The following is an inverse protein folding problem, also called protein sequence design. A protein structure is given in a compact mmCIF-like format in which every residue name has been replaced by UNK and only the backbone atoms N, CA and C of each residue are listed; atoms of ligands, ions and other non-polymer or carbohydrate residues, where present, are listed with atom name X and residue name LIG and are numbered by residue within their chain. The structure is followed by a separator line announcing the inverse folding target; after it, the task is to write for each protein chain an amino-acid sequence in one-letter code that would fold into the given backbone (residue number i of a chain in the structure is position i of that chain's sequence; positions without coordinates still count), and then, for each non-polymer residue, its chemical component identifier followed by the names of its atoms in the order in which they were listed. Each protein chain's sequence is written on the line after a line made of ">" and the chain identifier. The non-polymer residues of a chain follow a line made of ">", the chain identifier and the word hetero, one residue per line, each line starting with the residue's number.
data_IF_736306153322
#
_entry.id   IF_736306153322
#
_cell.length_a   1.000
_cell.length_b   1.000
_cell.length_c   1.000
_cell.angle_alpha   90.00
_cell.angle_beta   90.00
_cell.angle_gamma   90.00
#
_symmetry.space_group_name_H-M   'P 1'
#
loop_
_entity.id
_entity.type
_entity.pdbx_description
1 polymer ?
#
# COMPACT_ATOMS: atom_id res chain seq x y z
N UNK A 1 41.50 7.06 -41.84
CA UNK A 1 40.09 6.54 -41.60
C UNK A 1 38.94 6.71 -40.81
N UNK A 2 39.13 6.27 -39.26
CA UNK A 2 38.74 5.82 -38.53
C UNK A 2 37.88 7.79 -37.63
N UNK A 3 38.88 8.72 -37.79
CA UNK A 3 37.94 9.64 -37.28
C UNK A 3 36.29 10.23 -38.19
N UNK A 4 36.58 10.06 -39.45
CA UNK A 4 34.97 10.95 -40.25
C UNK A 4 33.65 9.61 -39.69
N UNK A 5 34.01 8.67 -39.32
CA UNK A 5 32.90 7.52 -38.97
C UNK A 5 32.32 8.27 -37.76
N UNK A 6 32.95 8.32 -36.81
CA UNK A 6 32.28 8.93 -35.41
C UNK A 6 31.88 10.42 -35.58
N UNK A 7 31.87 10.85 -36.32
CA UNK A 7 31.57 12.19 -36.16
C UNK A 7 30.25 12.50 -37.01
N UNK A 8 30.13 11.22 -38.25
CA UNK A 8 28.82 11.38 -38.87
C UNK A 8 27.80 10.27 -37.84
N UNK A 9 28.45 9.32 -37.21
CA UNK A 9 27.65 8.75 -35.90
C UNK A 9 26.89 10.45 -35.26
N UNK A 10 27.69 10.74 -34.47
CA UNK A 10 27.66 11.88 -33.63
C UNK A 10 25.98 12.51 -34.24
N UNK A 11 26.71 13.45 -35.74
CA UNK A 11 25.50 14.41 -36.48
C UNK A 11 24.41 13.36 -36.64
N UNK A 12 23.88 12.35 -37.25
CA UNK A 12 23.33 11.23 -37.20
C UNK A 12 22.32 10.77 -35.29
N UNK A 13 22.73 11.12 -34.45
CA UNK A 13 22.57 10.68 -33.04
C UNK A 13 21.58 12.62 -33.19
N UNK A 14 22.60 13.64 -33.53
CA UNK A 14 21.93 14.82 -32.85
C UNK A 14 20.75 15.16 -33.67
N UNK A 15 20.54 14.72 -34.89
CA UNK A 15 19.85 14.96 -36.21
C UNK A 15 18.17 14.20 -35.64
N UNK A 16 18.61 12.61 -35.20
CA UNK A 16 17.38 11.86 -34.60
C UNK A 16 17.16 12.37 -33.22
N UNK A 17 17.84 12.98 -32.36
CA UNK A 17 17.43 13.97 -31.41
C UNK A 17 16.39 15.13 -31.60
N UNK A 18 17.08 16.18 -32.32
CA UNK A 18 16.39 17.33 -32.72
C UNK A 18 15.35 16.60 -33.78
N UNK A 19 15.03 15.62 -34.50
CA UNK A 19 13.92 15.52 -35.32
C UNK A 19 12.73 14.78 -33.86
N UNK A 20 13.18 14.01 -32.84
CA UNK A 20 12.39 13.40 -31.59
C UNK A 20 12.03 14.92 -31.16
N UNK A 21 12.76 15.88 -31.13
CA UNK A 21 12.02 16.94 -30.33
C UNK A 21 11.47 18.16 -30.95
N UNK A 22 11.52 17.59 -32.64
CA UNK A 22 10.66 18.65 -33.50
C UNK A 22 9.34 18.22 -33.31
N UNK A 23 9.69 16.73 -33.61
CA UNK A 23 8.70 15.45 -33.52
C UNK A 23 7.25 15.60 -31.86
N UNK A 24 8.50 15.99 -31.14
CA UNK A 24 7.83 16.05 -29.65
C UNK A 24 7.16 17.46 -29.86
N UNK A 25 7.92 18.59 -29.86
CA UNK A 25 7.05 19.74 -30.11
C UNK A 25 6.22 19.67 -30.69
N UNK A 26 5.90 19.52 -32.17
CA UNK A 26 5.30 19.54 -32.97
C UNK A 26 3.69 18.45 -32.83
N UNK A 27 4.12 17.43 -31.83
CA UNK A 27 2.92 16.36 -30.95
C UNK A 27 2.38 17.52 -29.90
N UNK A 28 3.30 18.23 -28.84
CA UNK A 28 2.63 19.28 -28.11
C UNK A 28 1.49 20.53 -28.73
N UNK A 29 2.31 20.86 -29.41
CA UNK A 29 1.43 22.09 -30.21
C UNK A 29 0.31 21.52 -31.19
N UNK A 30 0.48 20.30 -31.72
CA UNK A 30 -0.88 19.45 -32.33
C UNK A 30 -1.86 19.27 -31.19
N UNK A 31 -1.25 18.90 -29.71
CA UNK A 31 -2.15 18.55 -28.62
C UNK A 31 -3.11 19.78 -28.34
N UNK A 32 -2.04 20.83 -28.33
CA UNK A 32 -3.25 22.61 -27.99
C UNK A 32 -3.49 23.13 -29.33
N UNK A 33 -3.94 22.46 -30.88
CA UNK A 33 -4.56 23.06 -31.65
C UNK A 33 -5.83 22.04 -32.28
N UNK A 34 -6.15 20.79 -31.45
CA UNK A 34 -7.00 19.94 -31.02
C UNK A 34 -7.75 20.51 -30.10
N UNK A 35 -8.68 21.35 -29.76
CA UNK A 35 -9.49 21.43 -28.34
C UNK A 35 -10.18 19.52 -28.09
N UNK A 36 -9.48 18.11 -28.00
CA UNK A 36 -10.18 17.82 -27.16
C UNK A 36 -9.67 17.18 -26.28
N UNK A 37 -10.67 17.49 -25.49
CA UNK A 37 -10.56 17.63 -23.53
C UNK A 37 -10.32 16.08 -23.61
N UNK A 38 -9.29 15.14 -23.34
CA UNK A 38 -9.50 13.66 -22.88
C UNK A 38 -9.74 13.61 -21.38
N UNK A 39 -11.16 12.86 -21.35
CA UNK A 39 -11.54 12.60 -19.70
C UNK A 39 -11.56 11.24 -19.93
N UNK A 40 -11.20 10.97 -18.59
CA UNK A 40 -10.53 9.72 -18.48
C UNK A 40 -12.28 8.01 -18.37
N UNK A 41 -13.57 8.65 -18.83
CA UNK A 41 -14.12 8.15 -19.20
C UNK A 41 -14.84 8.74 -20.61
N UNK A 42 -13.67 9.01 -22.12
CA UNK A 42 -14.39 9.16 -23.18
C UNK A 42 -13.85 7.08 -23.50
N UNK A 43 -14.67 7.15 -24.55
CA UNK A 43 -14.93 5.91 -25.11
C UNK A 43 -13.59 6.24 -26.47
N UNK A 44 -12.77 5.19 -26.60
CA UNK A 44 -11.94 5.85 -27.87
C UNK A 44 -11.99 5.22 -28.77
N UNK A 45 -13.25 4.11 -29.14
CA UNK A 45 -13.78 3.73 -30.05
C UNK A 45 -14.88 4.69 -31.28
N UNK A 46 -15.16 5.69 -30.01
CA UNK A 46 -15.84 7.00 -30.90
C UNK A 46 -14.79 8.16 -31.40
N UNK A 47 -13.96 7.97 -31.03
CA UNK A 47 -12.48 8.84 -31.29
C UNK A 47 -11.51 8.46 -32.15
N UNK A 48 -11.62 7.24 -33.42
CA UNK A 48 -10.92 7.21 -33.93
C UNK A 48 -9.74 7.84 -34.23
N UNK A 49 -9.30 9.34 -34.22
CA UNK A 49 -8.42 10.63 -34.13
C UNK A 49 -7.63 10.18 -32.97
N UNK A 50 -8.11 9.42 -32.26
CA UNK A 50 -6.77 9.23 -30.65
C UNK A 50 -6.27 7.69 -31.03
N UNK A 51 -6.68 7.02 -32.03
CA UNK A 51 -6.53 5.94 -31.91
C UNK A 51 -4.86 5.68 -32.09
N UNK A 52 -4.13 5.08 -31.52
CA UNK A 52 -2.67 5.12 -31.14
C UNK A 52 -2.19 6.38 -30.74
N UNK A 53 -2.76 7.31 -30.43
CA UNK A 53 -1.79 8.59 -29.61
C UNK A 53 -2.40 8.13 -27.81
N UNK A 54 -3.66 7.56 -27.07
CA UNK A 54 -3.86 7.57 -26.23
C UNK A 54 -4.32 6.35 -26.07
N UNK A 55 -4.27 5.51 -25.26
CA UNK A 55 -4.56 4.07 -24.79
C UNK A 55 -6.10 4.07 -24.37
N UNK A 56 -6.23 3.25 -24.40
CA UNK A 56 -7.49 3.08 -23.84
C UNK A 56 -7.32 2.99 -21.97
N UNK A 57 -6.08 1.87 -21.66
CA UNK A 57 -5.20 1.32 -20.86
C UNK A 57 -4.86 2.58 -19.52
N UNK A 58 -4.53 3.37 -20.63
CA UNK A 58 -3.91 4.71 -19.87
C UNK A 58 -5.06 5.16 -19.92
N UNK A 59 -5.50 5.85 -20.30
CA UNK A 59 -6.71 6.52 -19.13
C UNK A 59 -7.63 6.09 -18.28
N UNK A 60 -7.84 4.39 -18.50
CA UNK A 60 -8.47 3.65 -17.45
C UNK A 60 -7.05 4.18 -16.49
N UNK A 61 -5.76 3.71 -16.38
CA UNK A 61 -4.56 3.69 -15.06
C UNK A 61 -5.08 5.34 -14.77
N UNK A 62 -5.47 6.42 -15.53
CA UNK A 62 -5.14 7.58 -14.41
C UNK A 62 -6.72 7.89 -14.15
N UNK A 63 -7.64 7.36 -14.75
CA UNK A 63 -9.40 7.14 -13.74
C UNK A 63 -9.24 7.04 -12.68
N UNK A 64 -8.68 5.40 -12.21
CA UNK A 64 -8.34 4.74 -11.24
C UNK A 64 -7.16 5.70 -10.23
N UNK A 65 -6.50 6.39 -10.55
CA UNK A 65 -5.64 6.55 -9.93
C UNK A 65 -6.14 7.98 -9.34
N UNK A 66 -7.40 8.77 -9.92
CA UNK A 66 -8.24 9.92 -9.31
C UNK A 66 -9.46 9.44 -8.66
N UNK A 67 -9.81 8.17 -8.67
CA UNK A 67 -11.36 7.95 -8.07
C UNK A 67 -11.23 7.31 -6.67
N UNK A 68 -12.83 7.67 -5.82
CA UNK A 68 -12.47 7.23 -4.54
C UNK A 68 -14.09 7.44 -4.29
N UNK A 69 -15.24 6.50 -3.74
CA UNK A 69 -16.05 5.80 -3.87
C UNK A 69 -16.68 6.55 -2.62
N UNK A 70 -16.11 7.27 -1.68
CA UNK A 70 -15.90 7.92 -0.59
C UNK A 70 -15.72 9.12 -0.52
N UNK A 71 -15.49 9.92 -1.95
CA UNK A 71 -14.89 11.16 -1.97
C UNK A 71 -16.16 11.78 -2.53
N UNK A 72 -17.52 11.84 -1.58
CA UNK A 72 -18.60 12.70 -2.45
C UNK A 72 -18.17 14.58 -2.52
N UNK A 73 -17.16 14.72 -2.18
CA UNK A 73 -17.23 16.32 -2.33
C UNK A 73 -16.49 16.76 -3.30
N UNK A 74 -14.98 15.38 -4.04
CA UNK A 74 -14.59 15.79 -5.29
C UNK A 74 -15.27 14.99 -6.05
N UNK A 75 -15.99 13.78 -5.98
CA UNK A 75 -16.97 13.52 -7.05
C UNK A 75 -18.07 13.28 -6.56
N UNK A 76 -19.15 14.27 -6.59
CA UNK A 76 -20.42 14.85 -6.32
C UNK A 76 -21.34 13.92 -6.76
N UNK A 77 -22.57 13.08 -6.66
CA UNK A 77 -23.16 12.76 -7.82
C UNK A 77 -24.00 13.45 -8.66
N UNK A 78 -23.89 13.59 -9.63
CA UNK A 78 -24.19 14.70 -10.46
C UNK A 78 -25.49 13.96 -11.55
N UNK A 79 -26.32 13.69 -10.73
CA UNK A 79 -27.87 13.04 -10.88
C UNK A 79 -28.42 13.49 -9.55
N UNK A 80 -29.09 14.61 -9.78
CA UNK A 80 -29.58 15.49 -8.41
C UNK A 80 -30.66 14.11 -8.07
N UNK A 81 -31.77 13.65 -8.40
CA UNK A 81 -32.04 12.80 -8.36
C UNK A 81 -31.35 11.08 -7.32
N UNK A 82 -30.39 10.71 -8.05
CA UNK A 82 -29.51 9.86 -7.45
C UNK A 82 -28.88 10.30 -5.85
N UNK A 83 -28.69 11.75 -5.35
CA UNK A 83 -27.80 12.00 -4.50
C UNK A 83 -28.61 11.43 -3.06
N UNK A 84 -30.08 11.66 -2.96
CA UNK A 84 -30.08 10.99 -1.44
C UNK A 84 -29.70 9.82 -1.34
N UNK A 85 -30.00 8.68 -3.03
CA UNK A 85 -29.45 7.32 -2.68
C UNK A 85 -28.19 7.03 -1.90
N UNK A 86 -27.00 7.56 -2.40
CA UNK A 86 -26.05 7.90 -1.85
C UNK A 86 -25.71 8.05 -0.87
N UNK A 87 -26.14 9.03 -0.56
CA UNK A 87 -25.87 9.37 1.06
C UNK A 87 -26.49 7.98 1.97
N UNK A 88 -27.95 7.68 1.66
CA UNK A 88 -28.41 6.54 2.38
C UNK A 88 -27.32 5.28 2.20
N UNK A 89 -26.70 5.32 1.13
CA UNK A 89 -26.00 3.61 1.30
C UNK A 89 -24.72 4.29 2.10
N UNK A 90 -23.61 5.51 2.24
CA UNK A 90 -23.06 5.98 3.11
C UNK A 90 -23.49 5.71 4.70
N UNK A 91 -24.75 6.20 5.12
CA UNK A 91 -24.92 6.41 6.16
C UNK A 91 -25.45 4.47 6.64
N UNK A 92 -25.46 3.69 5.73
CA UNK A 92 -25.74 2.51 5.84
C UNK A 92 -27.61 2.08 6.48
N UNK A 93 -28.41 2.85 6.30
CA UNK A 93 -29.60 3.20 6.17
C UNK A 93 -30.34 2.26 4.80
N UNK A 94 -30.58 0.58 5.19
CA UNK A 94 -30.90 -0.28 4.99
C UNK A 94 -32.93 0.22 4.24
N UNK A 95 -33.22 0.72 5.04
CA UNK A 95 -34.92 1.26 5.17
C UNK A 95 -34.97 2.15 3.85
N UNK A 96 -34.12 3.44 3.69
CA UNK A 96 -33.94 4.13 3.23
C UNK A 96 -33.62 3.93 1.68
N UNK A 97 -32.40 3.46 1.61
CA UNK A 97 -32.23 2.79 0.50
C UNK A 97 -33.38 1.79 -0.27
N UNK A 98 -34.12 0.80 0.54
CA UNK A 98 -35.11 0.16 -0.66
C UNK A 98 -36.10 0.52 -1.09
N UNK A 99 -36.66 1.72 0.09
CA UNK A 99 -37.85 3.05 0.07
C UNK A 99 -37.26 3.44 -1.14
N UNK A 100 -36.42 4.19 -1.15
CA UNK A 100 -35.75 5.35 -2.45
C UNK A 100 -35.86 4.22 -3.59
N UNK A 101 -35.34 2.95 -3.71
CA UNK A 101 -35.40 2.65 -4.97
C UNK A 101 -36.67 1.87 -5.78
N UNK A 102 -37.51 1.44 -4.63
CA UNK A 102 -38.95 1.34 -4.94
C UNK A 102 -39.93 2.94 -5.38
N UNK A 103 -39.85 3.60 -4.46
CA UNK A 103 -40.65 5.31 -4.84
C UNK A 103 -39.94 5.84 -5.79
N UNK A 104 -38.93 5.06 -6.04
CA UNK A 104 -38.57 6.19 -7.61
C UNK A 104 -38.55 5.12 -8.73
N UNK A 105 -39.04 3.89 -8.57
CA UNK A 105 -39.23 3.16 -9.69
C UNK A 105 -37.90 2.68 -10.52
N UNK A 106 -36.48 2.52 -9.38
CA UNK A 106 -35.48 2.13 -9.83
C UNK A 106 -35.00 0.78 -9.75
N UNK A 107 -34.12 0.36 -11.06
CA UNK A 107 -33.69 -0.94 -10.82
C UNK A 107 -32.72 -1.19 -9.51
N UNK A 108 -32.52 -2.52 -8.85
CA UNK A 108 -31.55 -2.60 -7.94
C UNK A 108 -30.40 -2.57 -8.11
N UNK A 109 -30.21 -2.15 -9.70
CA UNK A 109 -28.63 -1.88 -10.37
C UNK A 109 -28.55 -0.65 -10.88
N UNK A 110 -29.23 0.12 -10.11
CA UNK A 110 -29.27 1.81 -10.52
C UNK A 110 -27.91 2.16 -10.45
N UNK A 111 -27.22 2.87 -11.80
CA UNK A 111 -25.63 3.36 -12.11
C UNK A 111 -25.81 4.53 -11.13
N UNK A 112 -25.02 4.22 -10.07
CA UNK A 112 -24.60 6.20 -9.52
C UNK A 112 -23.34 6.10 -10.19
N UNK A 113 -22.47 7.39 -9.78
CA UNK A 113 -21.64 8.10 -10.64
C UNK A 113 -20.29 6.84 -10.73
N UNK A 114 -19.99 7.09 -11.74
CA UNK A 114 -18.51 6.24 -12.25
C UNK A 114 -19.37 4.25 -12.74
N UNK A 115 -20.50 4.44 -12.85
CA UNK A 115 -21.28 3.38 -13.18
C UNK A 115 -21.09 1.82 -11.43
N UNK A 116 -20.97 2.95 -10.61
CA UNK A 116 -21.28 2.03 -9.56
C UNK A 116 -22.67 1.60 -9.16
N UNK A 117 -22.39 0.47 -8.47
CA UNK A 117 -24.32 -0.01 -8.18
C UNK A 117 -24.55 0.48 -6.42
N UNK A 118 -25.91 0.51 -5.84
CA UNK A 118 -25.64 0.03 -4.46
C UNK A 118 -25.28 -1.09 -3.66
N UNK A 119 -24.85 -2.07 -4.22
CA UNK A 119 -24.74 -3.01 -3.87
C UNK A 119 -22.71 -3.09 -3.63
N UNK A 120 -22.26 -2.12 -4.22
CA UNK A 120 -20.55 -2.01 -4.39
C UNK A 120 -20.52 -0.89 -3.34
N UNK A 121 -21.25 -0.22 -3.14
CA UNK A 121 -21.80 1.25 -1.71
C UNK A 121 -21.61 0.09 -0.86
N UNK A 122 -22.28 -0.58 -0.37
CA UNK A 122 -22.62 -1.73 0.84
C UNK A 122 -21.54 -2.66 0.81
N UNK A 123 -20.79 -2.77 -0.06
CA UNK A 123 -19.32 -3.93 -0.10
C UNK A 123 -18.40 -2.96 0.18
N UNK A 124 -18.20 -1.86 0.19
CA UNK A 124 -17.17 -1.00 0.37
C UNK A 124 -17.07 -1.03 2.09
N UNK A 125 -18.60 -0.72 2.31
CA UNK A 125 -18.59 0.10 4.06
C UNK A 125 -19.53 -1.36 4.73
N UNK A 126 -18.60 -2.33 4.61
CA UNK A 126 -18.83 -3.46 5.17
C UNK A 126 -20.72 -3.58 5.80
N UNK A 127 -21.46 -3.09 4.95
CA UNK A 127 -22.94 -3.08 4.98
C UNK A 127 -23.58 -4.37 4.52
N UNK A 128 -23.55 -5.73 5.95
CA UNK A 128 -24.23 -6.52 5.15
C UNK A 128 -25.57 -6.10 5.34
N UNK A 129 -26.73 -5.67 5.91
CA UNK A 129 -27.56 -5.75 5.64
C UNK A 129 -28.49 -5.37 4.36
N UNK A 130 -28.17 -4.18 3.93
CA UNK A 130 -28.36 -3.57 2.63
C UNK A 130 -27.52 -4.46 1.62
N UNK A 131 -26.57 -5.35 1.65
CA UNK A 131 -25.70 -5.71 1.11
C UNK A 131 -26.94 -7.23 0.65
N UNK A 132 -27.33 -8.49 1.67
CA UNK A 132 -28.00 -8.75 1.45
C UNK A 132 -29.86 -8.83 0.95
N UNK A 133 -30.40 -7.61 1.22
CA UNK A 133 -31.56 -7.36 0.91
C UNK A 133 -31.75 -6.82 -0.30
N UNK A 134 -30.32 -6.21 -1.11
CA UNK A 134 -29.59 -6.03 -2.54
C UNK A 134 -29.73 -7.19 -3.13
N UNK A 135 -28.76 -8.09 -2.82
CA UNK A 135 -28.90 -9.31 -3.17
C UNK A 135 -30.35 -10.18 -3.26
N UNK A 136 -31.02 -10.22 -2.70
CA UNK A 136 -32.33 -10.71 -2.65
C UNK A 136 -33.47 -10.34 -4.01
N UNK A 137 -33.14 -9.10 -3.81
CA UNK A 137 -33.51 -8.12 -4.98
C UNK A 137 -33.21 -8.16 -6.10
N UNK A 138 -32.28 -9.47 -6.06
CA UNK A 138 -31.96 -9.64 -7.56
C UNK A 138 -30.47 -8.96 -8.27
N UNK A 139 -30.15 -7.73 -7.10
CA UNK A 139 -28.42 -7.00 -7.48
C UNK A 139 -27.40 -8.74 -8.01
N UNK A 140 -26.86 -7.33 -9.42
CA UNK A 140 -25.87 -8.37 -9.82
C UNK A 140 -24.65 -8.26 -9.31
N UNK A 141 -24.45 -9.56 -8.61
CA UNK A 141 -23.43 -9.61 -7.36
C UNK A 141 -21.56 -9.91 -8.47
N UNK A 142 -21.68 -9.53 -9.51
CA UNK A 142 -20.74 -9.29 -10.49
C UNK A 142 -20.86 -8.68 -11.48
N UNK A 143 -21.49 -7.74 -11.25
CA UNK A 143 -21.65 -5.89 -11.66
C UNK A 143 -20.24 -5.42 -11.53
N UNK A 144 -19.97 -4.75 -12.94
CA UNK A 144 -18.49 -4.08 -12.95
C UNK A 144 -18.97 -2.79 -13.09
N UNK A 145 -18.43 -1.67 -12.24
CA UNK A 145 -18.19 -0.34 -12.13
C UNK A 145 -17.45 0.12 -13.91
N UNK A 146 -16.78 1.49 -14.40
CA UNK A 146 -16.20 2.12 -15.21
C UNK A 146 -14.51 1.56 -14.82
N UNK A 147 -14.23 1.11 -13.90
CA UNK A 147 -13.12 0.41 -13.64
C UNK A 147 -12.76 -1.26 -13.71
N UNK A 148 -13.67 -2.07 -13.47
CA UNK A 148 -13.79 -2.94 -14.27
C UNK A 148 -14.08 -3.70 -12.67
N UNK A 149 -13.97 -2.86 -11.23
CA UNK A 149 -14.07 -3.13 -10.38
C UNK A 149 -15.20 -3.78 -10.22
N UNK A 150 -15.79 -5.37 -9.62
CA UNK A 150 -16.99 -5.43 -8.37
C UNK A 150 -17.29 -5.61 -7.06
N UNK A 151 -18.31 -5.78 -6.50
CA UNK A 151 -18.69 -5.48 -5.63
C UNK A 151 -17.79 -6.25 -4.19
N UNK A 152 -17.46 -7.40 -4.76
CA UNK A 152 -16.14 -8.36 -4.17
C UNK A 152 -15.15 -7.55 -3.96
N UNK A 153 -14.37 -6.51 -4.93
CA UNK A 153 -13.35 -5.98 -4.76
C UNK A 153 -13.36 -4.57 -4.01
N UNK A 154 -14.12 -4.30 -4.05
CA UNK A 154 -14.67 -2.95 -2.83
C UNK A 154 -14.74 -3.47 -1.42
N UNK A 155 -15.19 -5.18 -1.15
CA UNK A 155 -15.60 -5.69 0.04
C UNK A 155 -14.11 -5.81 0.55
N UNK A 156 -12.99 -6.38 -0.95
CA UNK A 156 -11.59 -6.46 0.07
C UNK A 156 -10.79 -5.35 0.13
N UNK A 157 -11.22 -4.32 -0.61
CA UNK A 157 -10.35 -2.87 -0.52
C UNK A 157 -10.72 -2.13 0.67
N UNK A 158 -11.12 -2.62 1.75
CA UNK A 158 -12.25 -1.81 2.67
C UNK A 158 -12.32 -3.02 3.96
N UNK A 159 -11.69 -4.64 4.11
CA UNK A 159 -11.28 -4.79 4.99
C UNK A 159 -12.76 -5.38 5.25
N UNK A 160 -14.04 -5.43 4.59
CA UNK A 160 -15.59 -6.12 5.24
C UNK A 160 -15.41 -6.88 4.68
N UNK A 161 -15.31 -7.89 5.83
CA UNK A 161 -15.04 -9.27 5.93
C UNK A 161 -16.44 -9.91 5.42
N UNK A 162 -17.79 -9.29 6.35
CA UNK A 162 -19.17 -10.34 6.34
C UNK A 162 -19.19 -9.56 4.60
N UNK A 163 -19.14 -8.69 4.61
CA UNK A 163 -20.05 -9.00 2.60
C UNK A 163 -18.90 -9.47 1.87
N UNK A 164 -17.87 -9.45 2.45
CA UNK A 164 -16.66 -10.94 1.38
C UNK A 164 -17.09 -12.15 1.56
N UNK A 165 -17.49 -12.75 3.10
CA UNK A 165 -18.07 -13.88 2.89
C UNK A 165 -19.90 -13.85 2.10
N UNK A 166 -20.25 -13.04 2.43
CA UNK A 166 -22.00 -13.36 1.59
C UNK A 166 -21.44 -13.06 0.33
N UNK A 167 -20.46 -12.73 -0.58
CA UNK A 167 -20.54 -12.67 -1.54
C UNK A 167 -20.02 -14.02 -2.51
N UNK A 168 -19.02 -14.56 -2.00
CA UNK A 168 -18.01 -16.39 -1.60
C UNK A 168 -19.43 -16.81 -1.34
N UNK A 169 -20.39 -16.81 -0.98
CA UNK A 169 -21.29 -17.55 -0.28
C UNK A 169 -22.33 -17.72 -1.38
N UNK A 170 -22.30 -16.63 -1.73
CA UNK A 170 -23.41 -16.57 -3.47
C UNK A 170 -22.72 -16.77 -4.72
N UNK A 171 -21.46 -17.89 -4.63
CA UNK A 171 -20.76 -18.24 -5.20
C UNK A 171 -19.96 -17.63 -6.52
N UNK A 172 -19.57 -16.29 -5.88
CA UNK A 172 -18.25 -15.50 -6.43
C UNK A 172 -17.14 -15.85 -6.20
N UNK A 173 -16.31 -15.70 -7.31
CA UNK A 173 -15.06 -16.45 -6.82
C UNK A 173 -13.78 -15.50 -6.62
N UNK A 174 -12.83 -15.47 -6.15
CA UNK A 174 -11.55 -14.46 -6.08
C UNK A 174 -11.27 -14.85 -7.35
N UNK A 175 -10.50 -15.63 -8.35
CA UNK A 175 -10.12 -15.14 -9.40
C UNK A 175 -11.06 -14.33 -10.34
N UNK A 176 -12.06 -14.19 -10.21
CA UNK A 176 -13.03 -13.18 -10.60
C UNK A 176 -12.18 -11.69 -10.40
N UNK A 177 -11.68 -11.33 -9.41
CA UNK A 177 -11.25 -10.03 -8.92
C UNK A 177 -9.56 -10.36 -8.87
N UNK A 178 -9.05 -10.25 -9.91
CA UNK A 178 -7.83 -9.88 -10.02
C UNK A 178 -6.95 -8.81 -9.26
N UNK A 179 -7.45 -7.75 -9.33
CA UNK A 179 -6.96 -6.84 -8.92
C UNK A 179 -7.78 -5.91 -8.13
N UNK A 180 -7.65 -5.16 -6.59
CA UNK A 180 -8.19 -4.08 -6.04
C UNK A 180 -7.79 -2.88 -5.95
N UNK A 181 -8.26 -2.02 -5.70
CA UNK A 181 -7.94 -0.59 -6.07
C UNK A 181 -7.66 -0.46 -4.18
N UNK A 182 -5.92 0.28 -4.08
CA UNK A 182 -5.33 0.63 -2.85
C UNK A 182 -6.32 1.56 -2.29
N UNK A 183 -7.09 1.57 -1.03
CA UNK A 183 -7.63 2.96 -0.28
C UNK A 183 -7.33 2.83 1.17
N UNK A 184 -6.44 1.70 1.68
CA UNK A 184 -6.17 1.87 3.47
C UNK A 184 -4.52 1.88 3.37
N UNK A 185 -4.04 2.56 4.56
CA UNK A 185 -2.87 2.32 4.54
C UNK A 185 -2.17 1.66 5.67
N UNK A 186 -1.32 0.36 5.21
CA UNK A 186 -0.64 -0.33 6.66
C UNK A 186 0.13 0.67 7.69
N UNK A 187 0.28 0.29 9.08
CA UNK A 187 1.32 0.13 9.72
C UNK A 187 2.79 -0.13 9.17
N UNK A 188 3.65 0.33 8.80
CA UNK A 188 4.85 0.30 8.43
C UNK A 188 5.76 0.67 9.59
N UNK A 189 7.18 -0.01 9.65
CA UNK A 189 8.37 0.58 10.33
C UNK A 189 8.68 1.88 10.18
N UNK A 190 9.04 2.26 8.92
CA UNK A 190 9.19 3.65 8.43
C UNK A 190 7.70 4.22 8.75
N UNK A 191 7.94 5.37 9.46
CA UNK A 191 6.86 6.23 9.10
C UNK A 191 5.56 6.32 10.34
N UNK A 192 5.19 4.99 10.39
CA UNK A 192 4.32 4.97 11.46
C UNK A 192 4.46 4.76 13.07
N UNK A 193 5.46 5.00 13.39
CA UNK A 193 5.88 5.21 14.62
C UNK A 193 6.03 6.19 15.34
N UNK A 194 4.94 6.22 16.15
CA UNK A 194 4.56 7.53 17.25
C UNK A 194 5.16 7.94 18.11
N UNK A 195 5.16 6.57 18.67
CA UNK A 195 6.14 7.11 20.16
C UNK A 195 6.76 5.76 20.53
N UNK A 196 7.73 5.79 21.06
CA UNK A 196 8.54 4.59 21.55
C UNK A 196 8.49 4.60 23.17
N UNK A 197 7.81 3.62 24.18
CA UNK A 197 7.82 3.60 25.75
C UNK A 197 8.51 2.90 26.09
N UNK A 198 9.79 2.96 27.06
CA UNK A 198 10.76 2.42 27.37
C UNK A 198 10.54 1.90 28.66
N UNK A 199 10.61 0.92 29.62
CA UNK A 199 10.31 0.56 30.75
C UNK A 199 10.53 -0.61 31.39
N UNK A 200 11.34 -0.42 32.09
CA UNK A 200 12.58 -1.43 32.22
C UNK A 200 13.45 -2.51 31.16
N UNK A 201 12.47 -3.59 31.35
CA UNK A 201 12.83 -5.18 30.32
C UNK A 201 11.84 -4.96 29.02
N UNK A 202 10.74 -3.66 28.87
CA UNK A 202 9.81 -3.66 27.50
C UNK A 202 9.74 -2.52 26.99
N UNK A 203 10.45 -2.62 25.42
CA UNK A 203 9.88 -1.57 24.98
C UNK A 203 8.74 -1.77 23.69
N UNK A 204 7.48 -0.71 24.39
CA UNK A 204 7.06 -0.71 23.81
C UNK A 204 6.81 0.29 22.86
N UNK A 205 6.14 -0.08 21.43
CA UNK A 205 6.11 0.90 20.00
C UNK A 205 5.03 1.15 19.46
N UNK A 206 4.39 2.43 20.40
CA UNK A 206 2.85 2.76 19.67
C UNK A 206 2.70 3.37 18.13
N UNK A 207 2.34 2.51 17.44
CA UNK A 207 2.07 3.23 15.52
C UNK A 207 0.99 3.97 15.57
N UNK A 208 1.12 5.14 15.09
CA UNK A 208 0.14 6.07 14.52
C UNK A 208 -0.28 5.12 13.16
N UNK A 209 -1.83 5.03 13.29
CA UNK A 209 -2.47 4.38 12.15
C UNK A 209 -3.18 5.45 11.81
N UNK A 210 -3.16 6.26 10.65
CA UNK A 210 -4.40 7.04 9.91
C UNK A 210 -5.19 5.71 9.23
N UNK A 211 -6.48 5.77 10.27
CA UNK A 211 -7.19 4.72 9.86
C UNK A 211 -8.27 5.57 9.35
N UNK A 212 -8.72 6.15 8.03
CA UNK A 212 -9.69 7.14 7.71
C UNK A 212 -9.41 8.55 7.11
N UNK A 213 -8.16 9.13 6.91
CA UNK A 213 -7.78 9.90 6.61
C UNK A 213 -6.91 9.49 5.65
N UNK A 214 -6.79 9.81 3.99
CA UNK A 214 -5.91 9.55 3.11
C UNK A 214 -4.78 10.56 3.65
N UNK A 215 -3.54 9.67 3.53
CA UNK A 215 -2.28 9.80 3.88
C UNK A 215 -1.81 10.44 2.05
N UNK A 216 -2.06 11.71 1.64
CA UNK A 216 -1.25 12.19 0.65
C UNK A 216 -0.10 12.57 1.30
N UNK A 217 0.74 11.88 0.45
CA UNK A 217 2.31 12.15 0.82
C UNK A 217 2.42 13.40 0.84
N UNK A 218 3.49 13.92 2.13
CA UNK A 218 3.87 15.10 2.45
C UNK A 218 4.68 15.65 2.15
N UNK A 219 5.83 15.07 0.90
CA UNK A 219 6.80 15.20 0.12
C UNK A 219 5.95 16.17 -0.95
N UNK A 220 6.60 17.74 -0.94
CA UNK A 220 6.24 18.69 -1.99
C UNK A 220 6.72 17.94 -3.39
N UNK A 221 6.47 18.02 -4.57
CA UNK A 221 7.64 17.98 -5.73
C UNK A 221 8.33 19.42 -5.66
N UNK A 222 9.28 19.90 -5.61
CA UNK A 222 10.41 20.46 -5.00
C UNK A 222 10.03 21.63 -6.52
N UNK A 223 9.51 21.48 -7.84
CA UNK A 223 9.33 21.76 -8.53
C UNK A 223 7.95 23.12 -8.56
N UNK A 224 7.55 22.32 -8.41
CA UNK A 224 5.77 22.99 -8.16
C UNK A 224 5.24 23.63 -6.66
N UNK A 225 6.22 23.04 -5.59
CA UNK A 225 5.37 23.05 -4.09
C UNK A 225 4.12 22.78 -3.92
N UNK A 226 3.20 21.46 -4.88
CA UNK A 226 2.32 20.97 -4.90
C UNK A 226 2.53 18.98 -4.05
N UNK A 227 1.97 18.86 -3.10
CA UNK A 227 2.26 17.25 -2.35
C UNK A 227 2.22 16.45 -3.91
N UNK A 228 3.26 15.45 -3.13
CA UNK A 228 3.36 14.69 -4.31
C UNK A 228 2.38 13.42 -4.14
N UNK A 229 1.36 13.56 -5.08
CA UNK A 229 0.46 12.61 -5.16
C UNK A 229 0.89 10.96 -5.34
N UNK A 230 1.53 10.75 -4.53
CA UNK A 230 1.74 8.84 -4.24
C UNK A 230 0.47 8.16 -4.31
N UNK A 231 -0.54 8.60 -5.22
CA UNK A 231 -1.61 7.66 -5.87
C UNK A 231 -1.29 6.70 -6.09
N UNK A 232 -0.94 5.12 -5.76
CA UNK A 232 -0.50 4.10 -5.45
C UNK A 232 -2.29 3.27 -5.82
N UNK A 233 -3.24 4.03 -6.22
CA UNK A 233 -4.42 3.85 -6.76
C UNK A 233 -4.18 3.25 -8.21
N UNK A 234 -3.28 2.66 -8.62
CA UNK A 234 -3.23 1.83 -9.51
C UNK A 234 -3.61 0.63 -9.55
N UNK A 235 -3.98 -0.47 -10.61
CA UNK A 235 -4.82 -1.88 -10.13
C UNK A 235 -4.00 -2.62 -9.43
N UNK A 236 -3.94 -3.06 -8.05
CA UNK A 236 -2.77 -3.51 -7.10
C UNK A 236 -3.51 -5.44 -7.08
N UNK A 237 -2.51 -6.09 -7.44
CA UNK A 237 -3.12 -7.64 -7.20
C UNK A 237 -3.39 -7.56 -5.88
N UNK A 238 -4.42 -8.63 -6.14
CA UNK A 238 -5.75 -8.93 -4.82
C UNK A 238 -4.75 -9.73 -3.68
N UNK A 239 -4.03 -9.97 -3.45
CA UNK A 239 -3.49 -10.93 -2.28
C UNK A 239 -2.50 -10.51 -2.04
N UNK A 240 -1.89 -9.78 -2.91
CA UNK A 240 -0.71 -8.81 -2.61
C UNK A 240 -0.89 -7.42 -1.69
N UNK A 241 -2.22 -6.85 -2.07
CA UNK A 241 -3.00 -6.18 -1.52
C UNK A 241 -3.22 -6.47 -0.11
N UNK A 242 -4.07 -7.70 0.14
CA UNK A 242 -4.46 -8.46 1.42
C UNK A 242 -3.47 -8.71 2.45
N UNK A 243 -1.94 -8.99 1.68
CA UNK A 243 -0.62 -8.98 2.42
C UNK A 243 -0.16 -8.19 3.22
N UNK A 244 -0.15 -6.64 2.08
CA UNK A 244 0.65 -5.80 2.79
C UNK A 244 -0.53 -5.10 3.51
N UNK A 245 -1.49 -4.94 3.68
CA UNK A 245 -2.39 -4.67 4.48
C UNK A 245 -2.85 -5.50 5.80
N UNK A 246 -2.13 -6.51 5.90
CA UNK A 246 -2.04 -7.44 6.84
C UNK A 246 -3.54 -7.80 7.12
N UNK A 247 -4.70 -8.39 6.44
CA UNK A 247 -5.72 -8.51 6.11
C UNK A 247 -5.99 -10.19 6.12
N UNK A 248 -5.91 -10.50 7.91
CA UNK A 248 -5.47 -12.08 8.17
C UNK A 248 -6.60 -12.59 7.43
N UNK A 249 -7.71 -12.38 7.89
CA UNK A 249 -8.99 -13.11 7.82
C UNK A 249 -9.17 -12.75 6.28
N UNK A 250 -9.41 -12.19 5.04
CA UNK A 250 -9.98 -12.50 3.75
C UNK A 250 -8.47 -13.31 3.50
N UNK A 251 -7.16 -12.90 3.95
CA UNK A 251 -6.22 -14.20 3.51
C UNK A 251 -6.60 -15.43 3.35
N UNK A 252 -7.05 -15.69 4.73
CA UNK A 252 -7.20 -16.96 4.89
C UNK A 252 -8.42 -17.69 3.97
N UNK A 253 -9.82 -16.72 4.02
CA UNK A 253 -10.30 -17.04 3.30
C UNK A 253 -10.39 -17.38 1.27
N UNK A 254 -9.48 -16.28 1.34
CA UNK A 254 -8.76 -16.41 -0.21
C UNK A 254 -8.02 -17.89 -0.36
N UNK A 255 -6.96 -18.35 0.99
CA UNK A 255 -6.10 -19.52 0.96
C UNK A 255 -6.91 -20.55 0.58
N UNK A 256 -7.97 -20.17 1.42
CA UNK A 256 -9.29 -22.09 1.89
C UNK A 256 -9.93 -21.99 0.81
N UNK A 257 -10.11 -21.10 -0.30
CA UNK A 257 -10.90 -21.54 -1.34
C UNK A 257 -10.17 -22.24 -2.85
N UNK A 258 -9.12 -22.53 -2.26
CA UNK A 258 -8.15 -22.93 -3.07
C UNK A 258 -7.67 -22.33 -4.43
N UNK A 259 -7.98 -20.70 -4.01
CA UNK A 259 -7.33 -20.07 -5.01
C UNK A 259 -5.35 -19.72 -4.61
N UNK A 260 -5.13 -19.94 -5.69
CA UNK A 260 -3.48 -19.96 -5.94
C UNK A 260 -3.04 -18.59 -6.24
N UNK A 261 -2.43 -17.42 -4.99
CA UNK A 261 -1.85 -16.28 -5.60
C UNK A 261 -0.36 -16.49 -5.56
N UNK A 262 -0.21 -15.94 -6.94
CA UNK A 262 1.08 -15.47 -7.74
C UNK A 262 1.41 -13.99 -6.72
N UNK A 263 2.40 -14.52 -5.81
CA UNK A 263 3.57 -13.59 -5.20
C UNK A 263 4.51 -14.12 -5.75
N UNK A 264 5.24 -14.04 -7.15
CA UNK A 264 6.49 -14.18 -7.69
C UNK A 264 6.30 -12.77 -8.60
N UNK A 265 7.60 -12.06 -8.01
CA UNK A 265 7.90 -11.00 -9.11
C UNK A 265 7.77 -10.01 -10.16
N UNK A 266 7.34 -8.98 -10.01
CA UNK A 266 7.21 -7.98 -11.15
C UNK A 266 8.51 -7.27 -10.80
N UNK A 267 9.12 -7.64 -12.06
CA UNK A 267 10.43 -6.79 -12.21
C UNK A 267 10.62 -5.36 -12.66
N UNK A 268 9.19 -4.90 -13.14
CA UNK A 268 9.23 -3.73 -12.99
C UNK A 268 8.63 -2.98 -11.78
N UNK A 269 8.20 -3.22 -10.73
CA UNK A 269 8.16 -2.70 -9.08
C UNK A 269 8.81 -3.02 -8.06
N UNK A 270 9.39 -4.30 -8.29
CA UNK A 270 10.29 -5.16 -6.17
C UNK A 270 9.35 -5.31 -5.83
N UNK A 271 7.89 -5.85 -6.09
CA UNK A 271 7.01 -6.14 -5.04
C UNK A 271 6.92 -7.82 -5.43
N UNK A 272 7.14 -8.36 -3.97
CA UNK A 272 7.00 -9.52 -3.45
C UNK A 272 6.54 -9.33 -2.05
N UNK A 273 5.16 -10.48 -2.13
CA UNK A 273 4.29 -10.65 -0.92
C UNK A 273 5.09 -10.78 0.53
N UNK A 274 5.83 -11.52 0.95
CA UNK A 274 7.16 -11.88 1.71
C UNK A 274 7.71 -10.43 2.07
N UNK A 275 7.97 -10.13 0.98
CA UNK A 275 8.96 -8.45 0.76
C UNK A 275 8.05 -7.99 1.71
N UNK A 276 6.72 -7.07 2.19
CA UNK A 276 5.86 -6.57 2.65
C UNK A 276 6.09 -7.28 3.69
N UNK A 277 6.28 -8.40 4.27
CA UNK A 277 6.30 -8.73 5.61
C UNK A 277 7.51 -8.47 6.34
N UNK A 278 8.38 -8.06 5.75
CA UNK A 278 9.67 -7.21 6.47
C UNK A 278 9.78 -6.08 7.33
N UNK A 279 8.70 -5.57 6.79
CA UNK A 279 8.77 -3.80 7.10
C UNK A 279 7.32 -3.65 7.97
N UNK A 280 6.57 -4.68 8.18
CA UNK A 280 5.03 -4.75 8.97
C UNK A 280 5.27 -4.88 10.46
N UNK A 281 4.74 -3.87 11.66
CA UNK A 281 4.83 -5.19 12.83
C UNK A 281 3.77 -6.20 12.53
N UNK A 282 3.52 -7.14 13.28
CA UNK A 282 2.27 -8.13 14.12
C UNK A 282 2.62 -9.03 12.49
N UNK A 283 3.25 -9.08 11.52
CA UNK A 283 3.63 -9.74 10.58
C UNK A 283 3.73 -11.37 10.66
N UNK A 284 3.88 -12.09 11.79
CA UNK A 284 3.67 -13.43 12.18
C UNK A 284 2.76 -14.50 11.69
N UNK A 285 1.30 -13.46 12.13
CA UNK A 285 0.29 -14.87 11.69
C UNK A 285 0.19 -14.28 9.78
N UNK A 286 0.44 -13.38 9.38
CA UNK A 286 0.52 -13.59 7.57
C UNK A 286 1.48 -14.71 7.48
N UNK A 287 2.42 -14.43 7.73
CA UNK A 287 3.47 -15.69 7.52
C UNK A 287 3.63 -16.69 7.88
N UNK A 288 2.71 -17.36 8.86
CA UNK A 288 2.30 -18.73 9.22
C UNK A 288 1.80 -19.45 8.28
N UNK A 289 0.49 -18.11 7.85
CA UNK A 289 -0.55 -18.29 6.63
C UNK A 289 -0.48 -18.92 5.68
N UNK A 290 0.39 -17.93 5.06
CA UNK A 290 1.29 -18.34 3.66
C UNK A 290 2.22 -19.41 3.70
N UNK A 291 2.55 -19.76 4.67
CA UNK A 291 3.41 -21.08 4.69
C UNK A 291 2.78 -21.84 4.59
N UNK A 292 1.85 -22.16 5.75
CA UNK A 292 0.99 -23.12 5.59
C UNK A 292 0.27 -23.95 4.27
N UNK A 293 -0.16 -22.74 3.27
CA UNK A 293 -0.83 -23.16 2.37
C UNK A 293 0.27 -22.59 1.23
N UNK A 294 1.58 -23.28 1.06
CA UNK A 294 2.88 -22.95 0.48
C UNK A 294 2.63 -22.14 -0.79
N UNK A 295 2.20 -20.68 -0.64
CA UNK A 295 2.08 -19.70 -1.28
C UNK A 295 3.34 -19.19 -2.09
N UNK A 296 3.57 -18.83 -3.56
CA UNK A 296 4.77 -18.77 -4.35
C UNK A 296 5.19 -17.75 -3.54
N UNK A 297 6.57 -17.97 -4.00
CA UNK A 297 7.33 -16.15 -4.08
C UNK A 297 8.21 -16.52 -2.60
N UNK A 298 8.67 -17.78 -1.82
CA UNK A 298 9.34 -17.62 -1.17
C UNK A 298 10.77 -17.49 -1.54
N UNK A 299 11.90 -17.40 -0.46
CA UNK A 299 13.07 -17.05 -1.31
C UNK A 299 13.93 -18.40 -1.05
N UNK A 300 14.61 -18.80 -2.32
CA UNK A 300 15.58 -19.81 -2.61
C UNK A 300 16.58 -19.90 -1.87
N UNK A 301 16.93 -21.04 -1.78
CA UNK A 301 18.77 -21.00 -0.78
C UNK A 301 20.21 -20.03 -1.56
N UNK A 302 20.04 -19.59 -2.75
CA UNK A 302 20.60 -18.53 -2.92
C UNK A 302 20.28 -17.04 -2.23
N UNK A 303 19.24 -17.03 -2.36
CA UNK A 303 18.71 -15.77 -1.87
C UNK A 303 18.70 -15.75 -0.15
N UNK A 304 18.55 -16.98 0.11
CA UNK A 304 19.17 -17.23 2.04
C UNK A 304 20.41 -16.61 2.08
N UNK A 305 21.00 -17.35 1.27
CA UNK A 305 22.83 -17.07 1.45
C UNK A 305 23.05 -15.94 1.49
N UNK A 306 22.85 -15.20 0.78
CA UNK A 306 23.35 -13.85 0.18
C UNK A 306 22.53 -12.89 1.13
N UNK A 307 21.36 -13.05 1.74
CA UNK A 307 20.41 -12.13 2.98
C UNK A 307 21.36 -12.70 4.19
N UNK A 308 22.23 -13.72 4.10
CA UNK A 308 22.95 -14.01 5.75
C UNK A 308 24.38 -13.30 5.46
N UNK A 309 24.67 -13.73 4.42
CA UNK A 309 26.05 -13.24 3.95
C UNK A 309 26.37 -11.55 4.22
N UNK A 310 24.76 -10.46 3.64
CA UNK A 310 24.73 -9.03 4.15
C UNK A 310 24.54 -9.33 5.14
N UNK A 311 23.65 -10.02 6.72
CA UNK A 311 23.57 -9.94 7.76
C UNK A 311 25.16 -9.92 8.53
N UNK A 312 25.92 -10.86 7.90
CA UNK A 312 27.38 -10.86 8.65
C UNK A 312 28.14 -9.59 8.37
N UNK A 313 28.28 -9.01 7.07
CA UNK A 313 28.65 -7.84 6.80
C UNK A 313 28.33 -6.93 7.82
N UNK A 314 27.08 -6.66 8.16
CA UNK A 314 26.33 -5.92 9.14
C UNK A 314 26.96 -6.09 10.51
N UNK A 315 27.01 -7.24 10.77
CA UNK A 315 27.49 -7.48 11.56
C UNK A 315 29.39 -7.45 12.36
N UNK A 316 29.94 -7.30 11.29
CA UNK A 316 31.29 -7.33 10.85
C UNK A 316 32.02 -5.99 10.70
N UNK A 317 31.11 -5.10 9.76
CA UNK A 317 31.17 -3.49 9.57
C UNK A 317 30.03 -2.69 9.19
N UNK A 318 29.07 -2.64 10.07
CA UNK A 318 27.82 -2.36 10.19
C UNK A 318 28.18 -0.73 11.22
N UNK A 319 28.74 -0.63 12.00
CA UNK A 319 29.33 0.49 13.25
C UNK A 319 30.79 0.19 13.28
N UNK A 320 30.78 1.66 12.56
CA UNK A 320 32.92 1.97 12.86
C UNK A 320 32.44 2.56 14.43
N UNK A 321 32.70 2.26 15.54
CA UNK A 321 32.40 2.82 16.96
C UNK A 321 33.28 3.90 17.09
N UNK A 322 33.78 4.88 16.25
CA UNK A 322 34.61 5.93 16.37
C UNK A 322 34.16 7.60 16.07
N UNK A 323 32.69 7.46 16.52
CA UNK A 323 31.91 8.91 16.74
C UNK A 323 30.61 8.82 17.82
N UNK A 324 30.57 7.97 18.82
CA UNK A 324 29.43 8.24 19.49
C UNK A 324 29.68 8.37 21.00
N UNK A 325 28.96 9.90 21.36
CA UNK A 325 28.76 10.33 22.63
C UNK A 325 27.15 10.49 22.55
N UNK A 326 26.55 10.39 23.86
CA UNK A 326 26.66 8.89 24.45
C UNK A 326 25.41 8.32 24.84
N UNK A 327 24.19 9.31 25.50
CA UNK A 327 23.45 7.87 26.28
C UNK A 327 22.03 7.68 25.31
N UNK A 328 21.32 8.42 24.42
CA UNK A 328 20.40 7.52 24.11
C UNK A 328 20.39 7.08 22.63
N UNK A 329 21.44 7.38 21.98
CA UNK A 329 21.68 7.06 20.27
C UNK A 329 22.48 5.77 20.70
N UNK A 330 23.54 5.57 21.80
CA UNK A 330 23.99 4.34 22.18
C UNK A 330 23.16 3.53 22.35
N UNK A 331 21.95 3.72 22.93
CA UNK A 331 21.06 2.92 23.38
C UNK A 331 20.42 1.95 21.88
N UNK A 332 19.97 2.54 21.40
CA UNK A 332 19.42 2.27 20.15
C UNK A 332 20.55 1.18 18.97
N UNK A 333 21.70 1.72 18.96
CA UNK A 333 22.23 1.25 18.06
C UNK A 333 23.02 -0.33 18.73
N UNK A 334 23.26 0.11 19.99
CA UNK A 334 23.61 -1.50 21.26
C UNK A 334 22.51 -2.16 20.98
N UNK A 335 21.68 -1.99 20.99
CA UNK A 335 20.36 -2.81 21.17
C UNK A 335 20.31 -3.71 19.40
N UNK A 336 20.75 -3.22 18.70
CA UNK A 336 20.92 -3.37 17.18
C UNK A 336 22.17 -4.29 17.03
N UNK A 337 23.30 -4.05 17.72
CA UNK A 337 24.37 -4.82 17.80
C UNK A 337 24.19 -6.04 18.67
N UNK A 338 23.63 -6.09 19.26
CA UNK A 338 23.17 -7.48 20.13
C UNK A 338 22.44 -8.05 19.29
N UNK A 339 21.24 -7.64 18.63
CA UNK A 339 20.73 -8.12 17.69
C UNK A 339 21.38 -8.77 17.00
N UNK A 340 22.32 -8.54 15.83
CA UNK A 340 23.31 -9.07 14.97
C UNK A 340 24.37 -9.94 15.63
N UNK A 341 24.72 -9.75 17.07
CA UNK A 341 25.58 -10.43 17.14
C UNK A 341 25.03 -12.28 17.49
N UNK A 342 23.71 -12.20 18.18
CA UNK A 342 23.12 -13.32 18.37
C UNK A 342 22.57 -13.95 16.76
N UNK A 343 22.39 -13.40 15.82
CA UNK A 343 21.68 -13.92 14.99
C UNK A 343 22.49 -14.19 14.10
N UNK A 344 23.74 -13.56 13.86
CA UNK A 344 24.58 -13.53 12.23
C UNK A 344 26.12 -13.61 12.32
N UNK A 345 26.54 -14.73 13.50
CA UNK A 345 27.97 -14.49 14.11
C UNK A 345 28.65 -15.65 13.38
N UNK A 346 27.75 -16.84 12.72
CA UNK A 346 28.83 -17.57 11.97
C UNK A 346 28.94 -17.35 10.46
N UNK A 347 30.35 -17.68 9.58
CA UNK A 347 30.51 -17.38 8.53
C UNK A 347 30.16 -18.49 7.56
N UNK A 348 30.15 -19.35 8.26
CA UNK A 348 29.96 -20.55 7.35
C UNK A 348 28.40 -20.63 6.97
N UNK A 349 27.06 -19.96 7.52
CA UNK A 349 25.99 -20.15 8.19
C UNK A 349 25.03 -19.86 6.86
N UNK A 350 23.73 -20.42 7.12
CA UNK A 350 22.67 -19.80 5.97
C UNK A 350 21.19 -19.29 6.91
N UNK A 351 20.21 -18.54 6.30
CA UNK A 351 18.78 -18.51 7.38
C UNK A 351 18.39 -20.46 6.72
N UNK A 352 17.62 -21.05 7.39
CA UNK A 352 17.79 -22.22 7.37
C UNK A 352 16.41 -22.20 6.61
N UNK A 353 15.30 -21.18 6.70
CA UNK A 353 14.13 -21.13 5.75
C UNK A 353 13.77 -20.47 6.14
N UNK A 354 12.32 -20.12 5.00
CA UNK A 354 11.49 -18.23 5.13
C UNK A 354 11.39 -17.90 6.28
N UNK A 355 10.71 -18.25 6.83
CA UNK A 355 10.52 -18.10 8.38
C UNK A 355 11.20 -17.34 9.11
N UNK A 356 12.73 -18.42 9.52
CA UNK A 356 13.86 -16.96 9.90
C UNK A 356 14.84 -15.95 9.01
N UNK A 357 14.08 -16.04 8.05
CA UNK A 357 14.71 -14.92 6.77
C UNK A 357 14.09 -13.44 6.89
N UNK A 358 12.57 -14.18 6.92
CA UNK A 358 11.73 -12.98 7.15
C UNK A 358 11.55 -12.30 8.42
N UNK A 359 11.94 -13.31 9.73
CA UNK A 359 12.51 -12.47 10.94
C UNK A 359 13.29 -11.93 11.30
N UNK A 360 14.29 -12.27 10.67
CA UNK A 360 15.67 -11.51 10.79
C UNK A 360 15.26 -9.90 9.94
N UNK A 361 14.71 -10.36 8.45
CA UNK A 361 14.66 -9.07 7.99
C UNK A 361 13.67 -8.03 8.74
N UNK A 362 12.37 -8.42 8.72
CA UNK A 362 11.54 -7.58 9.76
C UNK A 362 12.12 -7.43 10.97
N UNK A 363 13.43 -7.99 12.09
CA UNK A 363 13.41 -7.33 12.96
C UNK A 363 15.02 -6.23 12.76
N UNK A 364 15.96 -6.33 11.55
CA UNK A 364 16.71 -5.90 11.49
C UNK A 364 15.99 -4.42 11.05
N UNK A 365 15.02 -4.48 10.01
CA UNK A 365 14.12 -3.53 9.18
C UNK A 365 13.80 -2.53 10.70
N UNK A 366 13.24 -2.67 11.71
CA UNK A 366 12.27 -2.29 12.85
C UNK A 366 14.09 -1.75 13.51
N UNK A 367 15.25 -2.29 14.11
CA UNK A 367 16.21 -1.90 14.65
C UNK A 367 16.76 -0.59 13.67
N UNK A 368 16.51 -0.45 12.58
CA UNK A 368 17.09 0.63 11.66
C UNK A 368 16.31 1.69 11.62
N UNK A 369 15.12 1.21 11.84
CA UNK A 369 14.27 2.59 12.14
C UNK A 369 14.31 3.24 13.74
N UNK A 370 14.75 2.51 14.40
CA UNK A 370 14.78 2.96 15.74
C UNK A 370 15.97 3.32 16.24
N UNK A 371 17.32 2.93 15.35
CA UNK A 371 18.61 4.15 15.21
C UNK A 371 18.12 5.36 15.07
N UNK A 372 17.43 5.31 13.28
CA UNK A 372 17.22 6.98 13.22
C UNK A 372 16.93 7.43 13.71
N UNK A 373 15.42 6.80 14.25
CA UNK A 373 14.57 7.46 15.57
C UNK A 373 15.09 8.72 17.07
N UNK A 374 16.14 7.42 17.19
CA UNK A 374 17.19 8.01 18.44
C UNK A 374 18.61 9.20 17.59
N UNK A 375 18.76 9.04 16.70
CA UNK A 375 19.56 9.75 15.69
C UNK A 375 19.10 11.34 15.67
N UNK A 376 17.53 11.56 15.15
CA UNK A 376 16.88 12.45 15.07
C UNK A 376 16.45 12.89 16.20
N UNK A 377 16.37 12.32 17.31
CA UNK A 377 16.09 12.67 18.63
C UNK A 377 17.29 13.87 19.34
N UNK A 378 18.66 12.86 18.97
CA UNK A 378 20.02 13.38 19.81
C UNK A 378 20.28 14.76 18.83
N UNK A 379 19.90 14.84 17.86
CA UNK A 379 20.05 15.76 17.11
C UNK A 379 18.95 17.59 17.30
N UNK A 380 17.80 17.38 17.67
CA UNK A 380 16.77 17.78 18.04
C UNK A 380 17.55 18.45 19.90
N UNK A 381 17.95 17.36 20.57
CA UNK A 381 18.47 17.86 21.99
C UNK A 381 19.65 18.43 21.78
N UNK A 382 20.03 18.59 21.14
CA UNK A 382 21.73 19.33 20.52
C UNK A 382 21.15 20.83 20.30
N UNK A 383 20.33 21.02 19.15
CA UNK A 383 19.84 22.50 18.57
C UNK A 383 18.95 23.10 20.01
N UNK A 384 18.52 22.80 21.10
CA UNK A 384 17.90 23.55 21.96
C UNK A 384 16.60 24.15 21.65
N UNK A 385 15.97 23.47 20.29
CA UNK A 385 14.55 23.67 19.87
C UNK A 385 13.43 23.04 20.81
N UNK A 386 13.03 24.48 21.50
CA UNK A 386 12.13 24.22 22.46
C UNK A 386 11.04 23.56 22.15
N UNK A 387 10.17 22.34 22.66
CA UNK A 387 8.85 21.70 22.64
C UNK A 387 8.12 21.17 21.37
N UNK A 388 7.69 20.23 21.09
CA UNK A 388 6.88 19.62 21.86
C UNK A 388 6.38 18.34 21.91
N UNK A 389 7.04 17.61 21.13
CA UNK A 389 6.63 15.76 20.60
C UNK A 389 8.20 14.53 20.76
N UNK A 390 8.72 14.45 21.73
CA UNK A 390 9.44 13.44 22.01
C UNK A 390 8.80 12.04 21.72
N UNK A 391 9.24 11.36 20.55
CA UNK A 391 8.81 9.73 20.47
C UNK A 391 9.01 9.02 21.36
N UNK A 392 10.50 8.63 21.97
CA UNK A 392 10.74 8.17 22.88
C UNK A 392 10.68 8.51 24.46
N UNK A 393 10.82 7.90 25.22
CA UNK A 393 9.26 8.05 26.84
C UNK A 393 10.01 7.24 27.42
N UNK A 394 11.04 7.17 28.86
CA UNK A 394 11.18 6.68 29.03
C UNK A 394 10.28 7.14 31.16
N UNK A 395 10.00 5.91 31.20
CA UNK A 395 8.96 5.47 32.34
C UNK A 395 9.86 5.86 34.21
N UNK A 396 10.57 5.32 33.71
CA UNK A 396 11.73 4.81 34.88
C UNK A 396 13.17 6.04 34.68
N UNK A 397 13.66 7.64 35.37
CA UNK A 397 14.18 8.32 35.16
C UNK A 397 15.45 8.08 36.22
N UNK A 398 15.51 6.90 36.98
CA UNK A 398 16.79 6.28 37.99
C UNK A 398 16.97 4.49 37.06
N UNK A 399 17.98 4.57 36.44
CA UNK A 399 18.59 2.83 36.65
C UNK A 399 19.45 2.67 35.55
N UNK A 400 20.47 2.32 35.65
CA UNK A 400 21.93 1.16 34.76
C UNK A 400 20.83 0.09 34.39
N UNK A 401 19.77 0.63 33.99
CA UNK A 401 18.85 -1.11 33.41
C UNK A 401 19.16 -1.31 31.71
N UNK A 402 19.50 -0.47 31.24
CA UNK A 402 19.93 -0.60 29.57
C UNK A 402 20.60 -1.32 29.00
N UNK A 403 20.61 -2.87 29.43
CA UNK A 403 20.98 -3.71 29.51
C UNK A 403 19.85 -5.03 29.01
N UNK A 404 19.16 -4.86 29.52
CA UNK A 404 17.87 -6.25 29.10
C UNK A 404 16.39 -5.73 28.72
N UNK A 405 16.57 -5.15 27.86
CA UNK A 405 15.75 -5.35 26.42
C UNK A 405 15.37 -6.54 25.92
N UNK A 406 14.36 -7.74 26.94
CA UNK A 406 14.21 -9.11 26.28
C UNK A 406 12.98 -8.82 25.63
N UNK A 407 11.70 -7.82 25.63
CA UNK A 407 10.57 -7.96 25.39
C UNK A 407 10.31 -6.77 24.12
N UNK A 408 9.96 -6.91 23.09
CA UNK A 408 9.57 -5.56 22.17
C UNK A 408 7.67 -5.44 22.03
N UNK A 409 6.98 -5.13 22.44
CA UNK A 409 5.39 -4.59 21.80
C UNK A 409 5.00 -3.98 20.99
N UNK A 410 3.93 -4.28 19.97
CA UNK A 410 3.75 -4.04 18.98
C UNK A 410 2.32 -2.96 19.24
N UNK A 411 2.19 -1.58 19.68
CA UNK A 411 0.54 -1.47 19.90
C UNK A 411 0.08 -0.50 18.69
N UNK A 412 -0.99 -0.69 18.35
CA UNK A 412 -1.57 -0.21 17.12
C UNK A 412 -2.32 0.78 18.06
N UNK A 413 -2.01 2.41 17.66
CA UNK A 413 -3.01 3.00 17.88
C UNK A 413 -4.43 3.82 17.05
N UNK A 414 -5.22 3.86 16.80
CA UNK A 414 -6.08 4.66 15.87
C UNK A 414 -5.46 6.30 16.53
N UNK A 415 -5.74 6.84 15.56
CA UNK A 415 -6.03 8.33 15.75
C UNK A 415 -7.29 8.31 15.19
N UNK A 416 -8.28 8.95 16.38
CA UNK A 416 -9.40 9.16 16.45
C UNK A 416 -9.55 10.53 15.45
#
# INVERSE_FOLDING_TARGET
>A
KGTSLKTFKELALTMLAATVLVLGYNFYTSLNTTKISVHTDMNLSNHPELKGIVFQEELDRIGFESWDIDEFEKYPEKNQTLKPLRQYLKDKDTNKVLNFLKDNNLSVDVRLQYNTTPLMYSSFYNDLNTSKELIKLGANIRAKDRYSLAPLAYAISHNSIDVVKLLIDNGVKFEEVPRVQGYLISPEYKGSIGSIIIDKDTLTINYDLYIGEKYYSTRNNSETGEPFKDYWSGKVNLFYYVVRRNFIEIAKLILESGYKPDCKFDNTLGKNCFKELTKMPNYEPMLELMLEHNVSGQPNEEELKKAYDHCLFLHEHGWNEKELNKDEKLFFDDLHIKFLNKTCSDRNSTFKNTKEYIKFKNQNTLMIELTNIGADEFERNLSKKINKNKKVIYKNQTDTIYNKINHIEHKLKNKE
#
